data_IF_578361844625
#
_entry.id   IF_578361844625
#
_cell.length_a   1.000
_cell.length_b   1.000
_cell.length_c   1.000
_cell.angle_alpha   90.00
_cell.angle_beta   90.00
_cell.angle_gamma   90.00
#
_symmetry.space_group_name_H-M   'P 1'
#
loop_
_entity.id
_entity.type
_entity.pdbx_description
1 polymer ?
#
# COMPACT_ATOMS: atom_id res chain seq x y z
N UNK A 1 45.41 32.48 10.51
CA UNK A 1 44.98 32.96 9.11
C UNK A 1 44.44 31.95 8.64
N UNK A 2 43.69 32.08 7.43
CA UNK A 2 42.95 31.30 6.83
C UNK A 2 44.12 30.47 5.39
N UNK A 3 44.01 29.54 5.36
CA UNK A 3 44.53 28.78 4.22
C UNK A 3 44.94 29.52 3.07
N UNK A 4 46.18 29.94 2.38
CA UNK A 4 46.29 29.87 1.30
C UNK A 4 45.44 29.27 0.15
N UNK A 5 45.49 29.88 -1.11
CA UNK A 5 45.10 28.97 -2.21
C UNK A 5 46.36 28.10 -2.56
N UNK A 6 47.09 28.33 -2.34
CA UNK A 6 48.12 27.32 -2.78
C UNK A 6 48.22 26.21 -1.57
N UNK A 7 47.70 25.97 -0.65
CA UNK A 7 47.87 25.05 0.62
C UNK A 7 46.78 23.91 -0.20
N UNK A 8 46.03 24.30 -0.77
CA UNK A 8 45.07 22.66 -1.42
C UNK A 8 45.86 21.71 -2.73
N UNK A 9 45.88 21.04 -2.61
CA UNK A 9 46.57 19.55 -3.36
C UNK A 9 45.65 20.08 -5.11
N UNK A 10 46.41 19.96 -6.18
CA UNK A 10 46.12 20.03 -7.46
C UNK A 10 44.63 19.98 -7.80
N UNK A 11 44.25 20.22 -8.68
CA UNK A 11 42.64 19.44 -9.04
C UNK A 11 43.30 18.22 -9.79
N UNK A 12 42.30 17.42 -9.63
CA UNK A 12 42.48 15.82 -10.41
C UNK A 12 42.91 16.15 -11.70
N UNK A 13 44.01 15.44 -12.42
CA UNK A 13 44.00 15.76 -13.98
C UNK A 13 42.98 14.60 -14.59
N UNK A 14 42.73 15.05 -15.64
CA UNK A 14 41.44 14.43 -16.55
C UNK A 14 41.70 12.45 -16.54
N UNK A 15 43.07 12.27 -16.57
CA UNK A 15 43.46 10.89 -16.13
C UNK A 15 43.64 10.40 -15.04
N UNK A 16 43.76 11.44 -13.82
CA UNK A 16 43.44 10.61 -12.57
C UNK A 16 41.47 10.51 -12.45
N UNK A 17 40.78 11.51 -12.95
CA UNK A 17 39.28 11.55 -12.57
C UNK A 17 38.96 10.56 -13.60
N UNK A 18 39.63 9.90 -14.94
CA UNK A 18 39.56 8.89 -15.80
C UNK A 18 39.37 7.30 -14.91
N UNK A 19 40.71 7.14 -14.30
CA UNK A 19 41.32 5.94 -13.12
C UNK A 19 40.39 5.94 -12.40
N UNK A 20 39.97 7.21 -11.89
CA UNK A 20 39.37 7.33 -10.75
C UNK A 20 37.29 6.90 -10.97
N UNK A 21 37.31 7.00 -12.08
CA UNK A 21 35.70 6.55 -12.42
C UNK A 21 35.75 5.08 -13.19
N UNK A 22 36.65 4.70 -13.51
CA UNK A 22 37.43 3.39 -14.08
C UNK A 22 37.12 2.58 -12.37
N UNK A 23 38.00 2.86 -11.97
CA UNK A 23 37.74 2.01 -10.21
C UNK A 23 36.92 2.07 -9.26
N UNK A 24 36.10 2.89 -9.55
CA UNK A 24 34.46 3.28 -9.13
C UNK A 24 33.45 2.54 -9.85
N UNK A 25 34.07 2.14 -11.22
CA UNK A 25 33.04 1.32 -12.30
C UNK A 25 33.35 -0.36 -11.64
N UNK A 26 34.78 -0.42 -11.80
CA UNK A 26 35.11 -1.92 -11.15
C UNK A 26 35.08 -2.17 -9.61
N UNK A 27 35.19 -1.60 -8.87
CA UNK A 27 34.85 -1.98 -7.68
C UNK A 27 33.76 -1.56 -6.99
N UNK A 28 32.84 -0.47 -7.30
CA UNK A 28 31.52 -0.32 -7.02
C UNK A 28 30.66 -1.35 -7.16
N UNK A 29 30.31 -2.49 -8.74
CA UNK A 29 29.94 -3.83 -8.37
C UNK A 29 30.73 -4.93 -7.03
N UNK A 30 31.26 -4.79 -6.98
CA UNK A 30 31.81 -5.48 -5.94
C UNK A 30 31.44 -4.96 -4.55
N UNK A 31 31.95 -3.90 -4.04
CA UNK A 31 31.50 -3.18 -3.09
C UNK A 31 29.55 -2.91 -2.81
N UNK A 32 28.69 -2.64 -4.00
CA UNK A 32 27.36 -2.87 -4.19
C UNK A 32 27.07 -3.96 -3.79
N UNK A 33 27.86 -5.56 -4.41
CA UNK A 33 27.33 -6.46 -4.47
C UNK A 33 27.51 -7.14 -2.78
N UNK A 34 28.65 -6.34 -1.96
CA UNK A 34 29.01 -6.47 -0.67
C UNK A 34 28.54 -5.69 0.36
N UNK A 35 27.70 -4.23 0.01
CA UNK A 35 27.02 -3.99 0.39
C UNK A 35 25.31 -4.27 0.15
N UNK A 36 25.03 -4.75 -0.78
CA UNK A 36 23.73 -5.47 -0.71
C UNK A 36 24.08 -7.03 -0.01
N UNK A 37 24.89 -7.11 -0.10
CA UNK A 37 25.12 -8.87 1.09
C UNK A 37 24.90 -8.36 2.14
N UNK A 38 25.51 -7.16 3.05
CA UNK A 38 25.49 -6.92 4.47
C UNK A 38 24.36 -6.00 4.35
N UNK A 39 23.49 -5.58 3.96
CA UNK A 39 22.04 -5.00 3.53
C UNK A 39 21.04 -6.04 3.81
N UNK A 40 21.43 -7.23 3.35
CA UNK A 40 20.33 -8.35 2.96
C UNK A 40 20.93 -9.41 4.13
N UNK A 41 22.43 -9.46 4.43
CA UNK A 41 22.68 -9.56 5.53
C UNK A 41 22.20 -9.38 6.64
N UNK A 42 21.76 -7.99 7.47
CA UNK A 42 20.89 -7.90 8.51
C UNK A 42 19.57 -8.76 8.42
N UNK A 43 19.54 -9.35 7.66
CA UNK A 43 18.11 -10.28 7.79
C UNK A 43 19.21 -11.54 8.38
N UNK A 44 20.19 -12.19 7.99
CA UNK A 44 20.26 -13.87 8.17
C UNK A 44 22.08 -13.39 8.90
N UNK A 45 22.83 -12.93 9.04
CA UNK A 45 24.08 -12.57 9.35
C UNK A 45 24.44 -11.91 10.86
N UNK A 46 25.96 -12.51 11.62
CA UNK A 46 25.21 -12.33 13.00
C UNK A 46 24.43 -11.56 13.90
N UNK A 47 23.69 -11.49 14.49
CA UNK A 47 22.21 -10.98 15.12
C UNK A 47 22.85 -9.62 15.67
N UNK A 48 24.02 -9.90 16.46
CA UNK A 48 25.13 -9.03 17.02
C UNK A 48 25.69 -7.71 16.28
N UNK A 49 25.78 -7.34 15.15
CA UNK A 49 26.44 -6.51 14.12
C UNK A 49 25.05 -5.50 14.03
N UNK A 50 23.46 -6.25 12.97
CA UNK A 50 22.56 -5.18 12.89
C UNK A 50 22.10 -4.89 14.46
N UNK A 51 22.32 -5.64 15.64
CA UNK A 51 21.79 -4.75 16.94
C UNK A 51 22.69 -3.59 17.21
N UNK A 52 23.75 -3.63 16.83
CA UNK A 52 24.53 -2.63 16.97
C UNK A 52 24.25 -1.18 15.94
N UNK A 53 23.70 -0.91 14.71
CA UNK A 53 23.44 -0.54 14.20
C UNK A 53 22.15 -0.14 14.59
N UNK A 54 21.32 -0.79 14.46
CA UNK A 54 20.12 -0.43 14.66
C UNK A 54 19.74 0.41 16.54
N UNK A 55 20.56 -0.12 17.19
CA UNK A 55 20.90 0.90 19.02
C UNK A 55 21.25 2.30 18.80
N UNK A 56 22.15 2.16 17.53
CA UNK A 56 22.98 3.54 17.55
C UNK A 56 21.40 4.53 16.58
N UNK A 57 20.80 3.83 15.37
CA UNK A 57 19.97 4.59 14.92
C UNK A 57 18.68 4.87 16.32
N UNK A 58 18.79 3.96 16.97
CA UNK A 58 17.73 4.53 18.32
C UNK A 58 18.33 5.11 19.26
N UNK A 59 19.60 5.37 19.34
CA UNK A 59 20.11 6.53 19.91
C UNK A 59 20.12 7.75 19.62
N UNK A 60 20.19 7.92 18.17
CA UNK A 60 20.12 9.00 17.14
C UNK A 60 18.51 9.42 16.89
N UNK A 61 17.86 8.66 17.84
CA UNK A 61 16.81 8.85 17.61
C UNK A 61 15.62 8.60 16.47
N UNK A 62 15.96 7.33 15.92
CA UNK A 62 15.83 6.87 14.09
C UNK A 62 15.00 5.63 14.70
N UNK A 63 13.70 5.60 15.32
CA UNK A 63 13.34 4.32 15.52
C UNK A 63 13.01 3.21 14.74
N UNK A 64 13.94 3.20 13.47
CA UNK A 64 13.78 1.92 12.41
C UNK A 64 14.91 2.36 11.54
N UNK A 65 15.64 1.49 11.15
CA UNK A 65 16.75 1.70 9.78
C UNK A 65 16.13 1.71 8.69
N UNK A 66 15.59 2.73 8.05
CA UNK A 66 14.70 3.03 6.70
C UNK A 66 14.81 4.17 6.34
N UNK A 67 15.35 4.43 4.96
CA UNK A 67 15.24 5.66 4.49
C UNK A 67 14.23 6.56 4.23
N UNK A 68 14.08 7.76 4.39
CA UNK A 68 12.63 8.37 4.03
C UNK A 68 12.16 8.53 2.11
N UNK A 69 11.74 7.41 1.76
CA UNK A 69 11.45 7.22 0.33
C UNK A 69 10.68 8.76 -0.06
N UNK A 70 11.09 9.29 -0.81
CA UNK A 70 10.65 10.33 -1.45
C UNK A 70 11.12 11.56 -1.47
N UNK A 71 12.10 12.00 -0.43
CA UNK A 71 12.67 12.94 -0.65
C UNK A 71 13.96 12.69 -1.21
N UNK A 72 15.02 13.75 -1.87
CA UNK A 72 16.14 13.40 -2.48
C UNK A 72 17.35 12.90 -1.09
N UNK A 73 17.97 11.80 -1.54
CA UNK A 73 19.25 12.06 -0.30
C UNK A 73 19.48 13.14 0.28
N UNK A 74 20.43 14.07 -0.50
CA UNK A 74 21.05 15.07 -0.05
C UNK A 74 20.23 15.57 0.65
N UNK A 75 19.00 16.02 0.88
CA UNK A 75 17.73 17.65 1.37
C UNK A 75 17.25 16.53 2.39
N UNK A 76 17.62 15.41 2.91
CA UNK A 76 16.73 14.59 4.06
C UNK A 76 17.95 14.38 5.08
N UNK A 77 18.00 15.08 6.43
CA UNK A 77 18.46 15.34 7.29
C UNK A 77 18.30 13.61 8.12
N UNK A 78 17.71 12.77 7.76
CA UNK A 78 17.23 11.65 8.27
C UNK A 78 17.90 10.32 7.15
N UNK A 79 18.08 10.71 5.84
CA UNK A 79 18.87 10.04 4.76
C UNK A 79 20.00 10.28 5.35
N UNK A 80 20.56 11.36 5.60
CA UNK A 80 21.98 11.39 5.88
C UNK A 80 22.26 10.82 7.32
N UNK A 81 21.71 10.80 8.23
CA UNK A 81 21.85 10.47 8.99
C UNK A 81 22.50 8.76 9.31
N UNK A 82 21.00 8.26 8.51
CA UNK A 82 21.08 6.55 8.52
C UNK A 82 22.56 6.46 7.47
N UNK A 83 23.01 6.82 6.22
CA UNK A 83 24.07 6.97 5.50
C UNK A 83 25.02 6.60 5.96
N UNK A 84 25.21 7.74 7.02
CA UNK A 84 26.52 7.93 8.48
C UNK A 84 26.13 6.74 9.20
N UNK A 85 25.57 6.51 10.03
CA UNK A 85 25.61 5.05 10.64
C UNK A 85 25.70 3.76 9.84
N UNK A 86 25.08 4.01 8.95
CA UNK A 86 25.37 3.13 7.57
C UNK A 86 27.05 2.76 7.29
N UNK A 87 27.69 3.89 7.09
CA UNK A 87 28.72 3.59 6.51
C UNK A 87 29.98 3.53 7.64
N UNK A 88 29.53 4.32 8.76
CA UNK A 88 30.80 3.69 10.09
C UNK A 88 30.44 2.67 10.16
N UNK A 89 28.94 1.47 10.82
CA UNK A 89 29.14 0.35 10.91
C UNK A 89 29.95 -0.78 9.92
N UNK A 90 29.31 -0.28 8.58
CA UNK A 90 30.08 -0.93 7.17
C UNK A 90 31.66 -1.07 7.34
N UNK A 91 32.09 0.39 7.68
CA UNK A 91 33.85 1.03 7.25
C UNK A 91 33.90 -0.20 8.55
N UNK A 92 33.46 0.05 9.47
CA UNK A 92 34.12 -1.38 10.59
C UNK A 92 34.44 -2.43 10.82
N UNK A 93 33.22 -3.00 10.11
CA UNK A 93 33.12 -3.96 9.53
C UNK A 93 34.23 -4.75 8.32
N UNK A 94 34.63 -4.00 7.30
CA UNK A 94 35.21 -4.00 6.37
C UNK A 94 35.94 -4.17 6.88
N UNK A 95 36.97 -3.43 7.72
CA UNK A 95 37.87 -3.82 8.19
C UNK A 95 38.45 -5.45 8.70
N UNK A 96 37.57 -5.71 8.87
CA UNK A 96 37.50 -7.18 10.08
C UNK A 96 37.93 -8.57 8.43
N UNK A 97 37.14 -7.78 7.45
CA UNK A 97 37.36 -9.11 6.05
C UNK A 97 38.53 -8.94 5.05
N UNK A 98 39.22 -10.06 5.16
CA UNK A 98 40.20 -9.93 3.75
C UNK A 98 40.02 -9.74 3.10
N UNK A 99 40.83 -8.55 2.44
CA UNK A 99 40.61 -8.65 0.78
C UNK A 99 39.87 -7.12 0.57
N UNK A 100 38.87 -6.91 1.87
CA UNK A 100 38.07 -5.57 1.45
C UNK A 100 38.62 -3.95 1.73
N UNK A 101 39.37 -3.54 1.32
CA UNK A 101 39.96 -2.58 1.16
C UNK A 101 39.35 -1.07 1.08
N UNK A 102 38.37 -0.86 2.23
CA UNK A 102 37.53 0.10 2.03
C UNK A 102 38.44 1.50 3.00
N UNK A 103 39.28 2.31 2.21
CA UNK A 103 39.96 3.26 2.64
C UNK A 103 39.37 4.59 2.90
N UNK A 104 38.24 4.75 2.63
CA UNK A 104 37.39 6.10 3.09
C UNK A 104 35.53 6.23 3.21
N UNK A 105 35.20 6.33 4.22
CA UNK A 105 33.80 6.39 4.81
C UNK A 105 33.23 7.51 3.55
N UNK A 106 33.36 8.67 2.87
CA UNK A 106 33.11 9.45 2.03
C UNK A 106 33.02 8.32 0.61
N UNK A 107 33.67 7.91 0.38
CA UNK A 107 33.18 6.81 -0.93
C UNK A 107 31.83 5.68 -0.37
N UNK A 108 31.82 4.95 1.02
CA UNK A 108 30.42 4.76 1.14
C UNK A 108 29.70 5.36 1.25
N UNK A 109 29.39 6.87 1.39
CA UNK A 109 28.54 7.65 1.07
C UNK A 109 28.19 7.65 0.25
N UNK A 110 28.79 7.81 -0.81
CA UNK A 110 28.33 7.72 -2.69
C UNK A 110 27.68 7.06 -2.81
N UNK A 111 28.57 5.84 -2.16
CA UNK A 111 27.83 4.03 -2.33
C UNK A 111 26.31 3.79 -2.20
N UNK A 112 26.24 4.23 -0.59
CA UNK A 112 24.96 4.31 -0.21
C UNK A 112 24.04 5.47 -1.11
N UNK A 113 24.40 6.12 -1.40
CA UNK A 113 23.59 7.44 -2.09
C UNK A 113 22.90 7.20 -3.33
N UNK A 114 23.91 6.19 -4.42
CA UNK A 114 23.77 5.81 -5.34
C UNK A 114 22.86 4.36 -5.43
N UNK A 115 22.95 3.87 -4.41
CA UNK A 115 22.29 2.71 -4.24
C UNK A 115 20.51 3.11 -3.65
N UNK A 116 20.55 4.39 -2.96
CA UNK A 116 19.34 5.05 -2.47
C UNK A 116 18.84 5.45 -3.85
N UNK A 117 19.46 5.58 -4.46
CA UNK A 117 18.85 6.37 -5.85
C UNK A 117 18.55 5.68 -6.65
N UNK A 118 19.21 4.01 -6.68
CA UNK A 118 18.90 2.94 -7.50
C UNK A 118 17.27 2.10 -7.40
N UNK A 119 17.54 2.06 -5.38
CA UNK A 119 16.34 1.49 -4.79
C UNK A 119 14.86 2.50 -4.97
N UNK A 120 15.31 3.70 -4.29
CA UNK A 120 14.77 4.85 -4.57
C UNK A 120 13.91 5.04 -5.61
N UNK A 121 13.75 4.32 -7.02
CA UNK A 121 13.23 4.03 -8.18
C UNK A 121 12.23 2.81 -7.69
N UNK A 122 12.66 1.59 -7.22
CA UNK A 122 12.07 0.29 -6.70
C UNK A 122 10.70 0.53 -5.66
N UNK A 123 11.39 1.54 -4.67
CA UNK A 123 10.35 1.83 -3.14
C UNK A 123 9.61 2.74 -4.20
N UNK A 124 9.76 4.13 -4.99
CA UNK A 124 8.75 4.40 -5.40
C UNK A 124 7.88 3.99 -6.13
N UNK A 125 8.16 2.47 -7.09
CA UNK A 125 6.94 2.01 -7.43
C UNK A 125 6.38 1.13 -6.71
N UNK A 126 7.00 0.64 -5.49
CA UNK A 126 6.11 0.18 -4.16
C UNK A 126 5.31 0.78 -4.02
N UNK A 127 5.43 2.37 -3.66
CA UNK A 127 4.77 3.53 -3.00
C UNK A 127 3.13 3.57 -4.60
N UNK A 128 3.91 3.63 -5.44
CA UNK A 128 2.84 3.88 -6.63
C UNK A 128 2.09 2.47 -6.63
N UNK A 129 2.12 1.35 -6.19
CA UNK A 129 1.67 0.21 -6.18
C UNK A 129 0.56 0.75 -5.18
N UNK A 130 1.21 0.71 -3.67
CA UNK A 130 0.57 0.91 -2.61
C UNK A 130 -0.79 1.57 -2.72
N UNK A 131 -0.45 2.96 -3.80
CA UNK A 131 -1.88 4.17 -4.26
C UNK A 131 -2.38 3.13 -4.90
N UNK A 132 -2.20 2.50 -5.99
CA UNK A 132 -2.97 1.77 -6.91
C UNK A 132 -4.22 1.00 -6.27
N UNK A 133 -3.58 0.13 -5.13
CA UNK A 133 -4.31 -0.94 -4.31
C UNK A 133 -5.42 -0.01 -3.66
N UNK A 134 -5.27 1.16 -2.85
CA UNK A 134 -6.13 2.06 -2.07
C UNK A 134 -7.05 2.87 -2.74
N UNK A 135 -6.51 3.42 -4.90
CA UNK A 135 -7.46 3.23 -5.32
C UNK A 135 -8.56 2.38 -5.69
N UNK A 136 -7.70 1.16 -5.62
CA UNK A 136 -8.88 -0.10 -5.95
C UNK A 136 -9.75 -0.30 -4.96
N UNK A 137 -9.26 -0.55 -3.56
CA UNK A 137 -10.17 -0.35 -2.57
C UNK A 137 -11.41 0.91 -2.49
N UNK A 138 -11.12 2.12 -2.70
CA UNK A 138 -11.73 2.94 -2.85
C UNK A 138 -12.81 3.06 -3.75
N UNK A 139 -12.77 2.59 -5.09
CA UNK A 139 -13.09 2.81 -6.19
C UNK A 139 -14.18 1.78 -6.27
N UNK A 140 -13.85 -0.04 -5.17
CA UNK A 140 -14.74 -0.67 -5.10
C UNK A 140 -15.57 -1.08 -3.96
N UNK A 141 -14.96 0.06 -3.09
CA UNK A 141 -16.30 1.12 -2.15
C UNK A 141 -17.50 1.33 -2.26
N UNK A 142 -16.86 2.82 -3.28
CA UNK A 142 -17.81 3.35 -3.94
C UNK A 142 -18.59 2.15 -5.15
N UNK A 143 -18.35 1.89 -5.41
CA UNK A 143 -19.34 1.06 -7.02
C UNK A 143 -19.74 -0.19 -5.56
N UNK A 144 -19.69 -0.60 -4.97
CA UNK A 144 -20.37 -1.42 -4.03
C UNK A 144 -21.89 -0.69 -3.75
N UNK A 145 -21.34 0.60 -2.74
CA UNK A 145 -22.37 1.64 -2.58
C UNK A 145 -23.52 1.86 -3.47
N UNK A 146 -22.75 2.06 -4.46
CA UNK A 146 -23.46 2.61 -6.06
C UNK A 146 -24.32 1.57 -6.37
N UNK A 147 -24.15 0.44 -6.55
CA UNK A 147 -24.91 -0.74 -7.05
C UNK A 147 -26.10 -1.17 -5.64
N UNK A 148 -25.27 -1.19 -4.00
CA UNK A 148 -26.64 -1.51 -2.83
C UNK A 148 -26.37 -0.72 -2.00
N UNK A 149 -26.72 0.67 -2.49
CA UNK A 149 -27.19 1.92 -1.59
C UNK A 149 -28.12 1.41 -0.09
N UNK A 150 -28.95 0.17 0.02
CA UNK A 150 -29.58 -0.15 1.42
C UNK A 150 -28.67 -1.22 2.36
N UNK A 151 -27.07 -1.76 1.66
CA UNK A 151 -26.49 -3.09 2.23
C UNK A 151 -24.91 -1.74 2.36
N UNK A 152 -24.88 -1.44 3.49
CA UNK A 152 -24.14 -0.88 3.93
C UNK A 152 -23.09 -1.68 4.48
N UNK A 153 -23.59 -3.34 5.18
CA UNK A 153 -22.41 -3.97 5.16
C UNK A 153 -21.63 -4.75 4.14
N UNK A 154 -22.49 -4.41 2.75
CA UNK A 154 -21.43 -5.38 1.71
C UNK A 154 -20.37 -3.89 1.24
N UNK A 155 -20.61 -2.54 1.30
CA UNK A 155 -20.02 -1.99 1.17
C UNK A 155 -18.81 -1.77 2.23
N UNK A 156 -19.65 -1.59 3.62
CA UNK A 156 -17.93 -1.64 4.11
C UNK A 156 -17.33 -2.72 4.37
N UNK A 157 -17.51 -4.05 3.48
CA UNK A 157 -16.52 -4.72 3.12
C UNK A 157 -15.28 -4.34 2.34
N UNK A 158 -15.25 -3.94 1.77
CA UNK A 158 -14.13 -2.91 1.13
C UNK A 158 -14.06 -1.85 1.38
N UNK A 159 -13.68 -1.32 2.95
CA UNK A 159 -13.07 0.12 3.70
C UNK A 159 -11.46 -0.66 3.92
N UNK A 160 -11.46 -1.78 4.38
CA UNK A 160 -10.11 -2.74 4.87
C UNK A 160 -9.26 -2.67 3.15
N UNK A 161 -8.13 -2.26 2.91
CA UNK A 161 -7.46 -1.90 2.07
C UNK A 161 -7.13 -3.98 2.14
N UNK A 162 -6.88 -4.44 3.33
CA UNK A 162 -6.74 -5.62 3.40
C UNK A 162 -7.62 -7.06 3.07
N UNK A 163 -8.72 -6.23 2.36
CA UNK A 163 -10.35 -6.91 2.49
C UNK A 163 -10.20 -7.05 0.76
N UNK A 164 -9.70 -6.35 -0.19
CA UNK A 164 -10.15 -5.95 -1.54
C UNK A 164 -9.03 -6.54 -2.45
N UNK A 165 -8.00 -7.41 -2.10
CA UNK A 165 -6.95 -7.95 -2.69
C UNK A 165 -5.64 -7.27 -2.72
N UNK A 166 -4.26 -7.89 -2.07
CA UNK A 166 -3.22 -7.72 -2.62
C UNK A 166 -3.04 -7.96 -4.39
N UNK A 167 -1.87 -7.09 -4.31
CA UNK A 167 -0.94 -7.41 -5.83
C UNK A 167 0.17 -7.76 -5.53
N UNK A 168 0.88 -8.77 -6.08
CA UNK A 168 2.37 -9.06 -6.01
C UNK A 168 2.99 -8.41 -7.21
N UNK A 169 3.96 -7.85 -7.22
CA UNK A 169 5.06 -8.19 -8.27
C UNK A 169 5.39 -9.57 -9.00
N UNK A 170 5.45 -8.94 -10.29
CA UNK A 170 5.81 -10.28 -11.27
C UNK A 170 6.98 -10.40 -11.04
N UNK A 171 7.54 -11.52 -10.84
CA UNK A 171 9.05 -11.57 -10.68
C UNK A 171 9.70 -11.32 -12.39
N UNK A 172 8.92 -11.10 -13.42
CA UNK A 172 9.28 -11.51 -14.52
C UNK A 172 9.06 -9.90 -14.88
N UNK A 173 9.97 -9.17 -14.89
CA UNK A 173 10.61 -8.10 -15.72
C UNK A 173 9.01 -7.86 -17.24
N UNK A 174 8.77 -6.94 -17.06
CA UNK A 174 7.37 -6.43 -18.09
C UNK A 174 6.28 -7.06 -18.10
N UNK A 175 6.20 -7.84 -16.82
CA UNK A 175 4.54 -9.02 -16.97
C UNK A 175 3.54 -7.95 -15.95
N UNK A 176 2.77 -7.82 -16.29
CA UNK A 176 1.57 -7.41 -14.90
C UNK A 176 1.99 -7.98 -13.87
N UNK A 177 1.39 -7.16 -12.56
CA UNK A 177 1.06 -7.85 -11.21
C UNK A 177 0.12 -8.58 -10.97
N UNK A 178 0.67 -9.82 -10.42
CA UNK A 178 -0.64 -10.81 -10.25
C UNK A 178 -1.40 -10.32 -9.18
N UNK A 179 -2.95 -10.82 -8.99
CA UNK A 179 -3.98 -10.46 -7.94
C UNK A 179 -3.19 -11.97 -6.97
N UNK A 180 -3.30 -11.14 -5.83
CA UNK A 180 -3.39 -12.40 -4.75
C UNK A 180 -4.85 -12.34 -3.97
N UNK A 181 -4.92 -13.70 -3.89
CA UNK A 181 -5.79 -14.37 -3.33
C UNK A 181 -5.61 -14.74 -1.64
N UNK A 182 -6.21 -14.36 -0.69
CA UNK A 182 -5.55 -14.86 0.61
C UNK A 182 -6.34 -15.91 0.85
N UNK A 183 -5.41 -17.22 1.59
CA UNK A 183 -6.07 -18.05 1.59
C UNK A 183 -7.67 -18.45 2.73
N UNK A 184 -7.82 -17.27 3.57
CA UNK A 184 -8.18 -17.05 4.18
C UNK A 184 -10.00 -16.34 3.45
N UNK A 185 -9.97 -15.76 2.31
CA UNK A 185 -10.69 -14.84 1.03
C UNK A 185 -11.74 -15.83 0.89
N UNK A 186 -13.14 -15.55 1.45
CA UNK A 186 -13.93 -16.62 0.38
C UNK A 186 -14.05 -16.93 -1.20
N UNK A 187 -14.49 -17.49 -1.25
CA UNK A 187 -14.56 -17.86 -3.42
C UNK A 187 -15.59 -17.33 -3.25
N UNK A 188 -16.61 -16.77 -2.82
CA UNK A 188 -17.92 -15.53 -2.77
C UNK A 188 -17.11 -14.06 -2.80
N UNK A 189 -16.44 -13.87 -1.91
CA UNK A 189 -15.71 -12.47 -1.69
C UNK A 189 -14.91 -12.20 -3.29
N UNK A 190 -14.11 -13.44 -3.31
CA UNK A 190 -13.45 -13.28 -4.31
C UNK A 190 -14.15 -12.60 -5.47
N UNK A 191 -15.36 -13.39 -5.90
CA UNK A 191 -15.58 -13.38 -7.03
C UNK A 191 -16.71 -11.99 -7.42
N UNK A 192 -17.45 -11.82 -5.79
CA UNK A 192 -17.65 -10.45 -5.81
C UNK A 192 -16.73 -9.16 -6.17
N UNK A 193 -15.46 -9.18 -5.81
CA UNK A 193 -14.59 -8.26 -6.03
C UNK A 193 -14.44 -8.28 -7.78
N UNK A 194 -14.38 -9.83 -8.28
CA UNK A 194 -14.09 -9.41 -9.92
C UNK A 194 -15.11 -8.79 -10.27
N UNK A 195 -16.05 -8.95 -9.84
CA UNK A 195 -17.41 -8.46 -10.16
C UNK A 195 -17.70 -6.81 -10.31
N UNK A 196 -17.31 -6.65 -9.16
CA UNK A 196 -16.92 -4.91 -8.95
C UNK A 196 -16.07 -4.25 -9.88
N UNK A 197 -14.41 -5.16 -10.26
CA UNK A 197 -14.17 -4.89 -10.95
C UNK A 197 -14.60 -4.54 -12.53
N UNK A 198 -15.03 -5.32 -13.09
CA UNK A 198 -15.79 -5.47 -14.33
C UNK A 198 -17.06 -4.54 -14.15
N UNK A 199 -17.94 -3.95 -13.29
CA UNK A 199 -18.18 -2.90 -12.75
C UNK A 199 -17.85 -1.65 -12.98
N UNK A 200 -16.64 -1.36 -12.10
CA UNK A 200 -15.91 -0.73 -12.21
C UNK A 200 -15.61 -0.17 -13.99
N UNK A 201 -15.18 -1.14 -14.78
CA UNK A 201 -14.61 -1.08 -16.22
C UNK A 201 -15.76 -0.23 -17.05
N UNK A 202 -16.93 -1.32 -17.13
CA UNK A 202 -18.51 -0.68 -17.29
C UNK A 202 -18.97 0.32 -16.93
N UNK A 203 -18.46 0.66 -15.87
CA UNK A 203 -19.03 2.30 -15.30
C UNK A 203 -18.04 3.74 -16.33
N UNK A 204 -17.34 3.30 -16.77
CA UNK A 204 -16.22 4.26 -17.09
C UNK A 204 -16.94 4.78 -18.62
N UNK A 205 -17.09 6.22 -18.62
CA UNK A 205 -17.82 6.37 -19.89
C UNK A 205 -16.56 7.47 -20.71
N UNK A 206 -15.53 8.03 -20.12
CA UNK A 206 -14.43 9.04 -20.90
C UNK A 206 -13.77 7.46 -21.26
N UNK A 207 -12.56 8.37 -22.43
CA UNK A 207 -11.79 7.14 -22.80
C UNK A 207 -10.37 7.25 -21.80
N UNK A 208 -10.44 8.86 -21.14
CA UNK A 208 -9.24 8.69 -20.06
C UNK A 208 -9.89 7.81 -18.65
N UNK A 209 -11.05 7.90 -18.17
CA UNK A 209 -11.32 6.93 -17.80
C UNK A 209 -11.28 5.50 -17.32
N UNK A 210 -11.76 4.85 -18.93
CA UNK A 210 -11.08 3.65 -19.21
C UNK A 210 -9.47 3.38 -19.14
N UNK A 211 -9.01 4.31 -19.34
CA UNK A 211 -7.55 3.95 -19.68
C UNK A 211 -6.66 3.73 -17.92
N UNK A 212 -7.53 5.09 -17.67
CA UNK A 212 -6.88 4.94 -15.69
C UNK A 212 -7.89 3.68 -15.06
N UNK A 213 -9.02 3.30 -15.32
CA UNK A 213 -9.76 2.10 -14.54
C UNK A 213 -8.60 0.64 -15.17
N UNK A 214 -8.47 0.77 -16.72
CA UNK A 214 -8.12 -0.90 -17.43
C UNK A 214 -6.27 -0.11 -16.68
N UNK A 215 -5.50 0.72 -16.37
CA UNK A 215 -4.14 0.65 -15.83
C UNK A 215 -4.44 0.27 -14.51
N UNK A 216 -5.34 0.62 -13.34
CA UNK A 216 -5.40 0.20 -11.86
C UNK A 216 -5.90 -1.35 -12.17
N UNK A 217 -6.62 -2.13 -12.87
CA UNK A 217 -7.24 -3.23 -12.67
C UNK A 217 -6.62 -4.03 -13.40
N UNK A 218 -4.87 -3.43 -14.42
CA UNK A 218 -4.24 -4.55 -14.88
C UNK A 218 -3.77 -5.36 -14.19
N UNK A 219 -3.65 -7.11 -14.38
CA UNK A 219 -3.28 -7.95 -13.78
C UNK A 219 -2.98 -9.24 -14.60
N UNK A 220 -2.17 -10.09 -14.42
CA UNK A 220 -1.05 -11.34 -14.98
C UNK A 220 -2.05 -12.45 -14.33
N UNK A 221 -3.48 -12.58 -14.06
CA UNK A 221 -4.11 -13.60 -13.51
C UNK A 221 -4.05 -13.24 -11.93
N UNK A 222 -4.39 -14.55 -11.15
CA UNK A 222 -3.88 -14.84 -9.94
C UNK A 222 -3.28 -15.70 -9.08
N UNK A 223 -2.76 -15.97 -8.37
CA UNK A 223 -2.25 -16.48 -7.37
C UNK A 223 -2.70 -16.57 -5.83
N UNK A 224 -2.70 -17.70 -5.15
CA UNK A 224 -2.88 -17.79 -3.91
C UNK A 224 -1.59 -17.19 -3.00
N UNK A 225 -1.89 -16.81 -2.07
CA UNK A 225 -0.62 -15.82 -0.51
C UNK A 225 -0.80 -16.72 0.02
N UNK A 226 1.00 -17.28 0.16
CA UNK A 226 1.16 -18.69 1.00
C UNK A 226 0.73 -18.03 2.10
N UNK A 227 0.86 -19.46 2.87
CA UNK A 227 0.36 -19.33 4.69
C UNK A 227 1.42 -18.35 5.90
N UNK A 228 2.06 -17.96 5.21
CA UNK A 228 3.35 -17.19 6.37
C UNK A 228 2.72 -15.71 6.94
N UNK A 229 1.57 -15.08 6.63
CA UNK A 229 0.69 -14.08 6.76
C UNK A 229 -0.48 -14.46 7.49
N UNK A 230 -0.52 -14.87 8.42
CA UNK A 230 -1.45 -14.69 9.28
C UNK A 230 -1.89 -13.27 9.75
N UNK A 231 -0.91 -12.22 9.95
CA UNK A 231 -0.72 -11.25 10.23
C UNK A 231 -1.72 -10.00 8.89
N UNK A 232 -2.21 -10.71 7.75
CA UNK A 232 -2.61 -9.64 7.12
C UNK A 232 -4.14 -10.13 6.87
N UNK A 233 -4.75 -10.91 7.76
CA UNK A 233 -6.17 -11.24 8.04
C UNK A 233 -6.68 -10.19 8.18
N UNK A 234 -8.17 -9.37 7.78
CA UNK A 234 -9.15 -8.40 7.96
C UNK A 234 -9.63 -8.72 8.75
N UNK A 235 -10.21 -8.21 10.40
CA UNK A 235 -10.95 -7.87 10.94
C UNK A 235 -12.18 -7.43 11.22
N UNK A 236 -13.19 -8.03 11.79
CA UNK A 236 -14.79 -7.31 11.61
C UNK A 236 -15.14 -7.50 10.74
N UNK A 237 -14.79 -8.23 9.35
CA UNK A 237 -15.84 -8.46 8.61
C UNK A 237 -17.12 -9.78 8.63
N UNK A 238 -17.75 -9.90 8.15
CA UNK A 238 -19.42 -11.13 7.86
C UNK A 238 -18.44 -12.30 7.60
N UNK A 239 -18.99 -13.07 8.11
CA UNK A 239 -18.51 -14.39 8.32
C UNK A 239 -18.38 -15.24 6.88
N UNK A 240 -19.60 -14.61 5.82
CA UNK A 240 -19.81 -15.46 4.74
C UNK A 240 -18.21 -14.72 3.61
N UNK A 241 -17.20 -13.68 4.26
CA UNK A 241 -16.24 -13.17 3.54
C UNK A 241 -15.21 -13.91 3.73
N UNK A 242 -15.08 -14.84 4.86
CA UNK A 242 -13.82 -16.12 5.41
C UNK A 242 -14.45 -17.31 4.85
N UNK A 243 -13.29 -17.92 4.13
CA UNK A 243 -13.38 -19.48 3.79
C UNK A 243 -13.14 -20.33 4.62
N UNK A 244 -14.12 -21.62 4.95
CA UNK A 244 -14.72 -22.16 5.57
C UNK A 244 -13.34 -23.15 5.88
N UNK A 245 -12.50 -23.62 5.21
CA UNK A 245 -11.46 -24.30 5.40
C UNK A 245 -10.51 -23.50 6.10
N UNK A 246 -10.19 -21.88 5.84
CA UNK A 246 -9.06 -21.09 6.58
C UNK A 246 -9.81 -21.32 7.95
N UNK A 247 -11.63 -20.75 8.38
CA UNK A 247 -12.02 -20.85 9.95
C UNK A 247 -11.42 -22.21 10.53
N UNK A 248 -11.62 -23.48 9.68
CA UNK A 248 -11.33 -24.66 10.47
C UNK A 248 -9.91 -24.93 10.75
N UNK A 249 -8.78 -24.52 9.98
CA UNK A 249 -7.50 -24.29 10.08
C UNK A 249 -6.97 -23.74 11.16
N UNK A 250 -7.52 -22.42 11.38
CA UNK A 250 -7.35 -21.90 12.59
C UNK A 250 -7.75 -22.23 14.30
N UNK A 251 -6.87 -21.50 15.11
CA UNK A 251 -7.58 -21.88 16.14
C UNK A 251 -8.96 -21.40 16.75
N UNK A 252 -9.28 -21.67 17.95
CA UNK A 252 -10.97 -20.60 18.17
C UNK A 252 -10.60 -19.68 18.81
N UNK A 253 -9.11 -19.48 19.72
CA UNK A 253 -8.58 -17.80 20.32
C UNK A 253 -8.35 -16.90 19.11
N UNK A 254 -7.93 -17.79 17.98
CA UNK A 254 -7.31 -17.01 16.58
C UNK A 254 -9.09 -16.56 15.72
N UNK A 255 -10.27 -17.44 15.82
CA UNK A 255 -11.19 -17.05 15.53
C UNK A 255 -11.42 -16.08 16.26
N UNK A 256 -11.33 -16.31 17.65
CA UNK A 256 -12.36 -15.05 18.09
C UNK A 256 -11.69 -14.01 18.20
N UNK A 257 -10.81 -13.49 17.77
CA UNK A 257 -9.52 -12.44 17.62
C UNK A 257 -10.34 -12.22 16.42
N UNK A 258 -10.68 -12.83 15.46
CA UNK A 258 -10.99 -11.88 14.25
C UNK A 258 -12.26 -11.20 13.97
N UNK A 259 -12.86 -11.17 15.57
CA UNK A 259 -14.40 -10.67 15.72
C UNK A 259 -15.41 -10.50 14.23
N UNK A 260 -15.42 -11.82 14.26
CA UNK A 260 -16.34 -11.83 12.59
C UNK A 260 -18.11 -11.66 12.83
N UNK A 261 -18.24 -11.51 12.18
CA UNK A 261 -19.65 -10.57 11.86
C UNK A 261 -20.41 -11.42 11.35
N UNK A 262 -21.96 -11.09 11.48
CA UNK A 262 -23.11 -11.92 11.45
C UNK A 262 -23.03 -12.18 9.69
N UNK A 263 -23.07 -13.52 8.68
CA UNK A 263 -23.30 -13.08 7.10
C UNK A 263 -24.15 -12.47 6.42
N UNK A 264 -23.64 -11.84 5.24
CA UNK A 264 -24.35 -10.68 4.60
C UNK A 264 -24.97 -11.09 3.80
N UNK A 265 -25.19 -12.88 3.20
CA UNK A 265 -25.75 -13.52 2.17
C UNK A 265 -24.79 -13.20 1.01
N UNK A 266 -23.32 -13.22 0.53
CA UNK A 266 -22.74 -13.11 -0.22
C UNK A 266 -22.94 -13.08 -1.62
N UNK A 267 -23.00 -14.54 -1.18
CA UNK A 267 -23.77 -15.68 -2.29
C UNK A 267 -25.03 -14.71 -3.35
N UNK A 268 -25.80 -14.09 -2.38
CA UNK A 268 -27.06 -13.91 -3.48
C UNK A 268 -26.81 -12.35 -3.86
N UNK A 269 -25.65 -11.63 -2.95
CA UNK A 269 -25.20 -10.15 -3.58
C UNK A 269 -24.29 -10.21 -4.86
N UNK A 270 -23.51 -11.93 -4.98
CA UNK A 270 -22.78 -12.00 -5.94
C UNK A 270 -23.89 -12.26 -7.30
N UNK A 271 -24.93 -13.22 -7.30
CA UNK A 271 -25.84 -13.34 -8.46
C UNK A 271 -26.53 -11.65 -8.67
N UNK A 272 -26.68 -11.13 -7.68
CA UNK A 272 -27.37 -9.56 -7.94
C UNK A 272 -26.20 -8.72 -9.21
N UNK A 273 -25.23 -8.61 -8.63
CA UNK A 273 -24.04 -8.10 -9.16
C UNK A 273 -24.01 -8.19 -10.80
N UNK A 274 -23.85 -10.02 -10.56
CA UNK A 274 -23.92 -10.98 -12.13
C UNK A 274 -24.69 -10.47 -13.05
N UNK A 275 -26.15 -10.18 -12.40
CA UNK A 275 -27.53 -10.01 -13.01
C UNK A 275 -27.32 -7.99 -13.96
N UNK A 276 -26.79 -7.26 -12.92
CA UNK A 276 -26.50 -5.70 -13.34
C UNK A 276 -24.97 -5.03 -14.03
N UNK A 277 -24.27 -6.47 -14.13
CA UNK A 277 -22.89 -6.29 -15.01
C UNK A 277 -23.34 -7.09 -16.38
N UNK A 278 -24.33 -8.53 -16.60
CA UNK A 278 -24.36 -8.53 -17.78
C UNK A 278 -25.63 -7.31 -18.65
N UNK A 279 -26.34 -7.12 -17.46
CA UNK A 279 -27.36 -6.07 -18.66
C UNK A 279 -26.59 -4.65 -19.03
N UNK A 280 -25.51 -4.59 -18.01
CA UNK A 280 -24.67 -3.14 -18.87
C UNK A 280 -23.92 -3.42 -19.87
N UNK A 281 -23.57 -4.68 -20.71
CA UNK A 281 -23.14 -4.88 -22.07
C UNK A 281 -23.92 -4.89 -23.40
N UNK A 282 -25.55 -4.98 -22.63
CA UNK A 282 -26.51 -4.16 -23.64
C UNK A 282 -27.37 -3.05 -23.74
N UNK A 283 -26.98 -2.31 -22.98
CA UNK A 283 -26.83 -0.78 -23.28
C UNK A 283 -26.23 0.11 -24.60
N UNK A 284 -27.22 -0.61 -25.39
CA UNK A 284 -27.06 0.24 -26.52
C UNK A 284 -27.11 1.69 -26.67
N UNK A 285 -26.47 2.50 -27.11
CA UNK A 285 -26.16 4.25 -27.00
C UNK A 285 -27.36 4.58 -27.03
N UNK A 286 -27.97 5.62 -25.82
CA UNK A 286 -29.16 5.89 -25.77
C UNK A 286 -29.19 6.88 -27.60
N UNK A 287 -30.02 7.03 -27.92
CA UNK A 287 -30.13 7.94 -29.28
C UNK A 287 -30.08 9.13 -28.65
N UNK A 288 -29.20 9.74 -29.21
CA UNK A 288 -29.22 11.01 -28.82
C UNK A 288 -30.41 11.54 -28.77
N UNK A 289 -30.47 13.06 -27.40
CA UNK A 289 -31.31 14.21 -27.49
C UNK A 289 -31.22 14.36 -28.43
N UNK A 290 -32.01 14.63 -29.15
CA UNK A 290 -32.01 15.92 -30.23
C UNK A 290 -32.46 17.48 -29.48
N UNK A 291 -31.72 18.24 -29.95
CA UNK A 291 -32.11 19.55 -29.49
C UNK A 291 -33.54 19.85 -29.80
N UNK A 292 -34.67 20.60 -28.66
CA UNK A 292 -35.67 20.91 -28.86
C UNK A 292 -36.19 21.57 -27.63
N UNK A 293 -35.61 23.22 -27.85
CA UNK A 293 -36.34 23.97 -26.93
C UNK A 293 -37.17 24.89 -27.67
N UNK A 294 -38.56 24.48 -26.80
CA UNK A 294 -39.54 25.60 -26.98
C UNK A 294 -40.45 25.22 -25.66
N UNK A 295 -40.04 26.07 -24.80
CA UNK A 295 -41.24 27.23 -24.60
C UNK A 295 -42.42 26.37 -23.99
N UNK A 296 -42.85 26.63 -22.58
CA UNK A 296 -44.61 27.18 -22.01
C UNK A 296 -44.27 26.81 -20.61
N UNK A 297 -44.72 28.31 -20.32
CA UNK A 297 -45.37 27.61 -18.59
C UNK A 297 -46.63 27.83 -18.44
N UNK A 298 -47.02 26.91 -17.18
CA UNK A 298 -48.39 26.82 -17.10
C UNK A 298 -48.69 26.32 -15.11
N UNK A 299 -48.84 27.30 -14.34
CA UNK A 299 -48.78 27.15 -13.47
C UNK A 299 -50.23 26.51 -13.33
N UNK A 300 -50.57 25.76 -11.57
CA UNK A 300 -51.48 25.52 -11.41
C UNK A 300 -51.53 25.05 -9.93
N UNK A 301 -52.08 25.58 -8.34
CA UNK A 301 -51.88 25.36 -7.25
C UNK A 301 -53.12 23.61 -7.26
N UNK A 302 -53.20 23.34 -5.92
CA UNK A 302 -54.31 23.18 -5.42
C UNK A 302 -53.64 22.36 -3.87
N UNK A 303 -54.09 23.09 -2.80
CA UNK A 303 -54.14 22.54 -1.62
C UNK A 303 -54.80 21.18 -0.96
N UNK A 304 -54.76 20.75 -0.29
CA UNK A 304 -54.70 20.58 1.33
C UNK A 304 -55.43 19.44 1.73
N UNK A 305 -54.82 19.20 2.82
CA UNK A 305 -55.35 18.61 4.05
C UNK A 305 -55.12 17.24 4.54
N UNK A 306 -53.93 16.99 5.03
CA UNK A 306 -53.97 15.84 6.59
C UNK A 306 -54.92 16.20 7.81
N UNK A 307 -55.13 15.44 8.77
CA UNK A 307 -54.64 15.40 10.00
C UNK A 307 -54.30 13.52 10.70
N UNK A 308 -53.50 13.41 11.41
CA UNK A 308 -53.69 13.43 12.81
C UNK A 308 -53.88 12.24 13.38
N UNK A 309 -53.56 11.75 14.45
CA UNK A 309 -53.46 11.23 15.81
C UNK A 309 -52.67 9.38 15.26
N UNK A 310 -51.90 9.05 16.03
CA UNK A 310 -51.56 9.10 17.54
C UNK A 310 -50.32 9.08 18.10
N UNK A 311 -50.12 9.77 19.40
CA UNK A 311 -49.02 9.77 20.24
C UNK A 311 -49.33 8.31 21.58
N UNK A 312 -47.72 8.14 21.67
CA UNK A 312 -47.90 7.86 23.39
C UNK A 312 -46.29 7.26 23.16
N UNK A 313 -45.74 7.57 24.11
CA UNK A 313 -44.14 7.20 24.64
C UNK A 313 -44.45 6.18 25.84
N UNK A 314 -43.23 5.57 25.64
CA UNK A 314 -42.46 4.87 27.16
C UNK A 314 -40.92 4.82 26.94
N UNK A 315 -40.43 4.93 28.91
CA UNK A 315 -39.23 5.28 28.80
C UNK A 315 -38.16 3.74 29.24
N UNK A 316 -37.00 3.75 29.00
CA UNK A 316 -36.40 2.85 29.56
C UNK A 316 -34.75 3.72 29.99
N UNK A 317 -35.12 3.38 31.33
CA UNK A 317 -33.61 3.99 31.91
C UNK A 317 -32.24 3.07 32.21
N UNK A 318 -31.02 4.23 32.30
CA UNK A 318 -29.79 3.89 32.75
C UNK A 318 -29.14 3.21 31.56
N UNK A 319 -27.40 3.42 31.97
CA UNK A 319 -26.67 5.15 32.76
C UNK A 319 -25.55 5.19 32.30
N UNK A 320 -25.07 6.13 32.11
CA UNK A 320 -24.09 6.93 32.20
C UNK A 320 -22.58 6.09 32.24
N UNK A 321 -21.94 6.39 31.62
CA UNK A 321 -20.82 5.54 31.59
C UNK A 321 -19.33 6.70 31.39
N UNK A 322 -18.97 7.33 32.49
CA UNK A 322 -17.71 8.22 32.66
C UNK A 322 -16.82 7.18 32.91
N UNK A 323 -15.21 7.62 32.48
CA UNK A 323 -14.45 7.06 32.82
C UNK A 323 -13.80 6.43 32.31
N UNK A 324 -12.85 6.14 31.25
CA UNK A 324 -11.60 6.29 31.21
C UNK A 324 -10.41 6.89 30.84
N UNK A 325 -9.95 8.28 31.00
CA UNK A 325 -8.81 8.31 30.38
C UNK A 325 -7.60 7.86 31.66
N UNK A 326 -6.49 7.28 30.67
CA UNK A 326 -5.22 6.29 31.02
C UNK A 326 -5.02 6.72 29.49
N UNK A 327 -3.74 6.23 28.90
CA UNK A 327 -2.52 7.66 29.31
C UNK A 327 -2.10 8.23 28.43
N UNK A 328 -1.86 9.71 28.62
CA UNK A 328 -0.68 10.21 28.52
C UNK A 328 0.66 9.77 28.23
N UNK A 329 1.28 9.85 27.09
CA UNK A 329 2.74 9.83 27.12
C UNK A 329 3.17 10.76 26.21
N UNK A 330 3.26 11.94 26.43
CA UNK A 330 3.95 13.40 25.28
C UNK A 330 5.62 12.81 25.95
N UNK A 331 6.64 12.80 24.86
CA UNK A 331 7.93 13.00 25.37
C UNK A 331 8.38 13.43 23.89
N UNK A 332 8.91 14.84 23.73
CA UNK A 332 9.79 15.43 23.59
C UNK A 332 10.47 15.37 22.46
#
# INVERSE_FOLDING_TARGET
MPPSVDDFPPNPTNDEEKLHIHWIKNHAEHIKTHLETFLYGLRDHPIIKKHACEKECQLSGLKRITFQWGTSFNNSTWNAAIANIISEHFFNWSQTQPGLNINNTNQLSLLIEHWFNGRGKEMKKISKLGQAAEEVTDSCFKIARQLFPQNNDFSATYTDRKATSDVEDNSDLGKAPKRLVGVWHSEALTLCTRQLDLAMTLGAKTQLEKNRVQHMLHRDGEKLAYSSYLTNVPHCLPLDCYSTIYLNTISEAERNHLLVKEPIGLQNILLEIEAKTKRGRHIKQRPGRSSLSAIEAGSSSHNCINPEYCLSPSPVLYPSLEFCNRCIWKYN
#
